data_IF_419289693672
#
_entry.id   IF_419289693672
#
_cell.length_a   1.000
_cell.length_b   1.000
_cell.length_c   1.000
_cell.angle_alpha   90.00
_cell.angle_beta   90.00
_cell.angle_gamma   90.00
#
_symmetry.space_group_name_H-M   'P 1'
#
loop_
_entity.id
_entity.type
_entity.pdbx_description
1 polymer ?
#
# COMPACT_ATOMS: atom_id res chain seq x y z
N UNK A 1 20.23 -7.95 -5.47
CA UNK A 1 19.32 -6.89 -4.24
C UNK A 1 17.51 -7.17 -5.47
N UNK A 2 17.07 -7.50 -4.58
CA UNK A 2 15.58 -8.08 -5.50
C UNK A 2 15.23 -6.11 -5.38
N UNK A 3 14.67 -6.13 -6.68
CA UNK A 3 13.65 -4.36 -7.22
C UNK A 3 12.73 -5.10 -6.58
N UNK A 4 12.38 -3.69 -5.76
CA UNK A 4 11.00 -3.48 -4.85
C UNK A 4 10.57 -4.41 -4.49
N UNK A 5 11.71 -5.11 -3.37
CA UNK A 5 11.45 -5.94 -2.47
C UNK A 5 10.41 -6.24 -1.34
N UNK A 6 9.76 -4.58 -0.88
CA UNK A 6 9.06 -4.58 0.11
C UNK A 6 7.79 -4.34 -0.69
N UNK A 7 7.76 -4.31 -2.29
CA UNK A 7 6.22 -4.80 -3.13
C UNK A 7 6.33 -6.21 -3.11
N UNK A 8 7.23 -7.14 -3.62
CA UNK A 8 7.28 -8.09 -3.82
C UNK A 8 7.11 -9.06 -2.84
N UNK A 9 7.05 -8.78 -1.61
CA UNK A 9 7.07 -10.06 -0.52
C UNK A 9 5.33 -9.67 0.10
N UNK A 10 4.61 -8.87 -0.44
CA UNK A 10 3.45 -8.49 -0.68
C UNK A 10 2.42 -9.31 -1.48
N UNK A 11 3.33 -10.19 -2.58
CA UNK A 11 2.30 -11.00 -3.39
C UNK A 11 2.41 -12.38 -3.08
N UNK A 12 1.95 -12.97 -2.40
CA UNK A 12 1.33 -14.81 -2.08
C UNK A 12 2.08 -15.54 -2.88
N UNK A 13 1.98 -15.35 -4.48
CA UNK A 13 2.57 -16.11 -5.54
C UNK A 13 3.95 -16.33 -6.21
N UNK A 14 4.51 -15.20 -5.47
CA UNK A 14 5.69 -14.54 -5.34
C UNK A 14 7.19 -15.55 -4.75
N UNK A 15 8.01 -15.68 -5.14
CA UNK A 15 8.83 -16.01 -4.29
C UNK A 15 9.47 -15.71 -2.97
N UNK A 16 9.61 -13.91 -3.03
CA UNK A 16 9.58 -13.43 -2.21
C UNK A 16 8.57 -13.36 -0.93
N UNK A 17 7.37 -13.59 -1.41
CA UNK A 17 6.49 -13.47 -0.24
C UNK A 17 6.76 -13.51 1.49
N UNK A 18 6.29 -12.67 2.20
CA UNK A 18 6.55 -13.05 3.61
C UNK A 18 5.45 -12.73 4.21
N UNK A 19 5.19 -13.37 5.27
CA UNK A 19 4.05 -13.51 6.00
C UNK A 19 3.62 -12.09 7.05
N UNK A 20 4.86 -11.77 7.22
CA UNK A 20 5.50 -10.34 7.99
C UNK A 20 5.12 -9.27 7.09
N UNK A 21 4.41 -9.11 5.53
CA UNK A 21 4.40 -8.31 5.09
C UNK A 21 3.64 -7.42 5.25
N UNK A 22 2.80 -6.60 5.02
CA UNK A 22 1.86 -6.00 5.24
C UNK A 22 0.37 -6.50 4.17
N UNK A 23 0.56 -7.25 3.38
CA UNK A 23 -0.61 -7.92 3.54
C UNK A 23 -0.63 -9.56 3.92
N UNK A 24 0.64 -10.06 4.31
CA UNK A 24 0.37 -10.85 5.38
C UNK A 24 -0.79 -10.83 6.81
N UNK A 25 0.08 -9.24 7.16
CA UNK A 25 -0.51 -9.40 8.49
C UNK A 25 -1.99 -8.78 8.47
N UNK A 26 -2.60 -8.18 6.92
CA UNK A 26 -3.65 -7.48 7.12
C UNK A 26 -4.68 -9.05 6.54
N UNK A 27 -3.79 -9.89 5.99
CA UNK A 27 -4.92 -10.95 5.47
C UNK A 27 -4.69 -12.20 6.30
N UNK A 28 -3.68 -12.39 7.07
CA UNK A 28 -4.09 -13.61 8.18
C UNK A 28 -4.21 -12.89 9.51
N UNK A 29 -3.62 -11.74 9.81
CA UNK A 29 -3.94 -11.28 11.53
C UNK A 29 -5.04 -10.31 11.69
N UNK A 30 -5.69 -9.42 10.31
CA UNK A 30 -6.99 -8.78 10.22
C UNK A 30 -5.82 -7.38 11.15
N UNK A 31 -4.81 -7.13 10.29
CA UNK A 31 -4.00 -5.82 11.24
C UNK A 31 -3.40 -5.18 10.08
N UNK A 32 -3.73 -3.92 10.26
CA UNK A 32 -3.23 -2.59 9.45
C UNK A 32 -2.05 -2.14 10.24
N UNK A 33 -0.79 -2.78 9.72
CA UNK A 33 0.53 -1.87 10.18
C UNK A 33 1.08 -1.09 9.63
N UNK A 34 1.22 0.54 9.94
CA UNK A 34 1.35 1.42 9.14
C UNK A 34 2.87 1.41 8.61
N UNK A 35 3.45 0.78 9.05
CA UNK A 35 5.09 0.93 9.23
C UNK A 35 5.23 0.02 8.06
N UNK A 36 4.56 -1.25 7.84
CA UNK A 36 4.51 -2.11 7.01
C UNK A 36 4.00 -1.13 5.86
N UNK A 37 3.39 -0.86 5.47
CA UNK A 37 2.06 -0.49 4.52
C UNK A 37 3.03 0.13 4.39
N UNK A 38 3.78 1.47 4.64
CA UNK A 38 4.98 2.70 3.94
C UNK A 38 5.66 2.15 3.32
N UNK A 39 6.34 0.65 3.39
CA UNK A 39 7.13 0.10 3.00
C UNK A 39 6.95 -0.41 1.60
N UNK A 40 5.84 -0.75 1.55
CA UNK A 40 5.19 -0.95 0.59
C UNK A 40 4.75 0.32 -0.60
N UNK A 41 4.34 1.23 0.32
CA UNK A 41 3.98 2.59 -0.45
C UNK A 41 5.15 3.23 -0.84
N UNK A 42 6.35 3.22 -0.37
CA UNK A 42 7.59 3.28 -0.66
C UNK A 42 8.06 2.85 -2.24
N UNK A 43 8.11 1.39 -2.19
CA UNK A 43 8.07 0.88 -3.66
C UNK A 43 7.07 1.25 -4.27
N UNK A 44 5.94 0.98 -4.36
CA UNK A 44 4.99 1.86 -4.70
C UNK A 44 5.48 3.25 -5.89
N UNK A 45 6.37 4.19 -5.07
CA UNK A 45 6.45 5.38 -5.29
C UNK A 45 7.97 5.24 -6.24
N UNK A 46 9.12 4.28 -6.08
CA UNK A 46 9.69 3.76 -6.54
C UNK A 46 9.66 3.06 -8.12
N UNK A 47 8.34 2.98 -8.32
CA UNK A 47 7.56 1.97 -9.68
C UNK A 47 7.41 3.08 -10.26
N UNK A 48 6.48 4.12 -9.82
CA UNK A 48 6.25 5.10 -10.28
C UNK A 48 7.21 6.07 -10.96
N UNK A 49 8.31 6.40 -9.94
CA UNK A 49 9.67 6.86 -10.47
C UNK A 49 9.99 6.38 -11.64
N UNK A 50 10.04 5.13 -11.29
CA UNK A 50 11.09 4.18 -12.69
C UNK A 50 10.01 4.34 -14.15
N UNK A 51 8.83 4.52 -13.86
CA UNK A 51 8.24 3.81 -14.81
C UNK A 51 6.89 5.32 -14.95
N UNK A 52 7.10 6.31 -15.57
CA UNK A 52 6.62 7.79 -15.72
C UNK A 52 5.60 7.62 -16.61
N UNK A 53 5.07 6.42 -16.98
CA UNK A 53 4.08 6.53 -17.89
C UNK A 53 3.39 4.87 -17.33
N UNK A 54 1.81 5.39 -16.97
CA UNK A 54 1.53 3.71 -16.85
C UNK A 54 1.38 2.44 -17.82
N UNK A 55 1.64 2.46 -19.41
CA UNK A 55 1.60 1.87 -19.93
C UNK A 55 2.98 1.01 -19.63
N UNK A 56 4.04 1.79 -19.47
CA UNK A 56 5.28 0.98 -19.57
C UNK A 56 5.35 0.27 -17.72
N UNK A 57 4.63 0.39 -17.31
CA UNK A 57 4.54 -0.88 -15.87
C UNK A 57 5.00 -2.39 -16.52
N UNK A 58 5.60 -3.36 -15.69
CA UNK A 58 5.88 -4.19 -16.32
C UNK A 58 4.81 -4.62 -15.73
N UNK A 59 4.19 -6.36 -16.25
CA UNK A 59 3.06 -6.97 -16.68
C UNK A 59 2.99 -8.19 -14.81
N UNK A 60 4.21 -8.19 -14.75
CA UNK A 60 4.65 -8.63 -13.16
C UNK A 60 4.31 -7.82 -11.83
N UNK A 61 4.65 -6.49 -11.91
CA UNK A 61 4.00 -5.24 -11.20
C UNK A 61 2.61 -5.33 -11.36
N UNK A 62 1.88 -5.05 -12.00
CA UNK A 62 0.50 -4.66 -12.64
C UNK A 62 -0.14 -5.67 -11.84
N UNK A 63 0.41 -6.95 -12.03
CA UNK A 63 -0.20 -8.64 -11.50
C UNK A 63 0.04 -8.46 -9.66
N UNK A 64 1.00 -8.11 -9.52
CA UNK A 64 1.29 -7.75 -8.09
C UNK A 64 0.49 -6.60 -7.14
N UNK A 65 0.31 -5.65 -8.52
CA UNK A 65 -0.78 -4.59 -7.38
C UNK A 65 -2.18 -4.80 -7.69
N UNK A 66 -2.48 -5.51 -8.56
CA UNK A 66 -3.97 -6.11 -8.38
C UNK A 66 -3.91 -7.20 -7.73
N UNK A 67 -3.20 -7.91 -7.04
CA UNK A 67 -3.10 -9.10 -6.22
C UNK A 67 -3.79 -8.25 -5.01
N UNK A 68 -2.34 -7.43 -4.31
CA UNK A 68 -2.46 -6.62 -3.35
C UNK A 68 -4.12 -5.83 -2.92
N UNK A 69 -4.64 -5.74 -4.00
CA UNK A 69 -5.89 -4.72 -4.35
C UNK A 69 -7.14 -5.89 -4.16
N UNK A 70 -6.95 -7.08 -4.11
CA UNK A 70 -8.12 -8.06 -4.54
C UNK A 70 -7.72 -8.60 -2.38
N UNK A 71 -7.16 -8.71 -2.27
CA UNK A 71 -6.48 -9.11 -1.11
C UNK A 71 -7.21 -7.96 0.46
N UNK A 72 -6.93 -6.57 -0.17
CA UNK A 72 -7.62 -5.15 0.38
C UNK A 72 -8.85 -5.27 0.80
N UNK A 73 -9.68 -6.09 -0.64
CA UNK A 73 -11.40 -6.17 -0.84
C UNK A 73 -12.26 -7.67 0.46
N UNK A 74 -11.52 -7.47 1.52
CA UNK A 74 -12.37 -7.81 2.83
C UNK A 74 -13.70 -7.50 3.55
N UNK A 75 -14.94 -7.71 3.58
CA UNK A 75 -15.64 -7.14 3.90
C UNK A 75 -16.04 -6.59 5.24
N UNK A 76 -15.43 -6.99 6.21
CA UNK A 76 -15.43 -6.75 7.49
C UNK A 76 -13.95 -6.27 8.25
N UNK A 77 -13.35 -5.81 7.08
CA UNK A 77 -12.23 -4.61 7.44
C UNK A 77 -12.28 -3.65 8.51
N UNK A 78 -13.36 -2.82 8.92
CA UNK A 78 -14.03 -2.36 10.07
C UNK A 78 -13.30 -2.88 11.38
N UNK A 79 -13.59 -4.27 11.38
CA UNK A 79 -13.12 -5.18 12.69
C UNK A 79 -11.48 -5.39 13.11
N UNK A 80 -10.16 -4.59 12.09
CA UNK A 80 -9.40 -4.86 12.00
C UNK A 80 -8.33 -4.28 13.23
N UNK A 81 -7.51 -4.55 13.09
CA UNK A 81 -6.55 -3.83 14.59
C UNK A 81 -6.11 -3.38 13.71
N UNK A 82 -5.58 -2.01 14.18
CA UNK A 82 -4.95 -0.90 14.06
C UNK A 82 -3.16 -0.70 14.40
N UNK A 83 -1.84 -1.58 14.40
CA UNK A 83 -0.98 -1.04 14.49
C UNK A 83 -0.04 0.28 14.10
N UNK A 84 -0.71 1.38 14.64
CA UNK A 84 -0.60 2.72 14.27
C UNK A 84 1.19 3.25 15.01
N UNK A 85 1.01 3.91 13.43
CA UNK A 85 2.58 4.64 13.49
C UNK A 85 2.41 5.77 15.19
N UNK A 86 3.83 5.95 15.38
CA UNK A 86 3.89 7.06 16.21
C UNK A 86 3.53 8.22 16.00
N UNK A 87 3.80 8.44 14.66
CA UNK A 87 3.58 10.06 13.42
C UNK A 87 2.71 10.01 13.33
N UNK A 88 1.64 9.12 13.37
CA UNK A 88 -0.11 9.81 12.89
C UNK A 88 -0.73 10.09 14.53
N UNK A 89 -1.61 10.99 14.25
CA UNK A 89 -2.27 11.25 15.46
C UNK A 89 -3.35 10.10 15.50
N UNK A 90 -4.19 9.98 16.74
CA UNK A 90 -4.91 8.94 17.17
C UNK A 90 -6.53 8.76 15.99
N UNK A 91 -6.71 9.73 15.54
CA UNK A 91 -7.57 10.08 14.86
C UNK A 91 -7.84 9.49 13.38
N UNK A 92 -6.91 9.09 13.12
CA UNK A 92 -6.82 8.55 12.00
C UNK A 92 -7.38 7.03 11.68
N UNK A 93 -8.20 6.36 11.59
CA UNK A 93 -8.75 5.33 11.53
C UNK A 93 -8.17 4.41 10.01
N UNK A 94 -9.12 3.60 9.99
CA UNK A 94 -8.59 2.55 8.95
C UNK A 94 -9.60 3.10 7.53
N UNK A 95 -10.28 3.65 7.64
CA UNK A 95 -11.12 4.94 6.10
C UNK A 95 -9.34 5.50 5.70
N UNK A 96 -9.09 6.54 6.76
CA UNK A 96 -8.05 7.40 5.96
C UNK A 96 -7.22 6.55 5.55
N UNK A 97 -6.45 5.53 6.27
CA UNK A 97 -5.85 4.53 5.03
C UNK A 97 -6.08 3.65 4.22
N UNK A 98 -7.22 3.42 3.91
CA UNK A 98 -7.51 3.28 3.19
C UNK A 98 -7.76 3.99 1.35
N UNK A 99 -8.46 5.26 2.29
CA UNK A 99 -8.46 6.52 1.48
C UNK A 99 -6.82 6.97 0.95
N UNK A 100 -5.38 6.46 1.80
CA UNK A 100 -4.79 7.01 1.67
C UNK A 100 -3.90 5.70 0.14
N UNK A 101 -4.22 4.59 0.39
CA UNK A 101 -4.15 3.85 -0.36
C UNK A 101 -4.58 3.67 -1.92
N UNK A 102 -5.68 4.06 -1.75
CA UNK A 102 -6.72 4.16 -2.75
C UNK A 102 -5.82 5.32 -4.03
N UNK A 103 -5.59 6.46 -2.98
CA UNK A 103 -5.30 7.84 -3.75
C UNK A 103 -3.49 7.45 -4.45
N UNK A 104 -3.01 6.67 -3.88
CA UNK A 104 -1.64 6.05 -4.48
C UNK A 104 -2.17 5.08 -5.43
N UNK A 105 -2.85 4.13 -5.58
CA UNK A 105 -3.06 3.92 -6.59
C UNK A 105 -3.44 4.53 -7.86
N UNK A 106 -4.04 5.51 -7.33
CA UNK A 106 -4.56 6.52 -8.71
C UNK A 106 -3.34 7.46 -8.90
N UNK A 107 -2.47 7.26 -8.42
CA UNK A 107 -1.49 8.17 -8.61
C UNK A 107 -0.64 6.82 -9.80
N UNK A 108 -0.13 6.01 -9.46
CA UNK A 108 0.84 4.71 -10.42
C UNK A 108 0.06 4.38 -11.57
N UNK A 109 -1.40 4.42 -11.90
CA UNK A 109 -2.10 4.14 -13.28
C UNK A 109 -2.67 5.49 -13.82
N UNK A 110 -2.16 6.71 -13.16
CA UNK A 110 -3.00 8.01 -13.98
C UNK A 110 -1.76 8.85 -14.01
N UNK A 111 -1.39 9.74 -15.22
CA UNK A 111 -1.08 10.59 -15.32
C UNK A 111 -0.28 11.47 -14.59
N UNK A 112 -0.86 12.11 -13.22
CA UNK A 112 -0.90 12.75 -12.07
C UNK A 112 0.70 11.99 -11.20
N UNK A 113 1.53 13.37 -10.70
CA UNK A 113 2.23 13.20 -10.25
C UNK A 113 2.02 12.98 -9.26
N UNK A 114 3.24 12.26 -8.42
CA UNK A 114 2.92 12.35 -6.72
C UNK A 114 3.94 13.12 -6.12
N UNK A 115 4.46 13.62 -6.53
CA UNK A 115 5.36 14.48 -5.73
C UNK A 115 4.54 15.78 -4.76
N UNK A 116 2.88 15.80 -5.06
CA UNK A 116 2.29 16.73 -4.35
C UNK A 116 1.51 16.36 -3.78
N UNK A 117 1.27 15.00 -3.69
CA UNK A 117 0.62 14.28 -2.36
C UNK A 117 0.68 14.43 -1.09
N UNK A 118 -0.15 15.49 -0.52
CA UNK A 118 0.15 15.85 1.22
C UNK A 118 -1.05 15.06 1.34
N UNK A 119 -0.78 13.93 2.49
CA UNK A 119 -2.11 13.32 3.26
C UNK A 119 -2.36 14.66 4.61
N UNK A 120 -2.92 15.70 4.91
CA UNK A 120 -3.18 16.39 5.88
C UNK A 120 -3.98 15.83 6.97
N UNK A 121 -3.43 14.63 7.87
CA UNK A 121 -4.23 14.15 8.76
C UNK A 121 -4.76 15.51 10.06
N UNK A 122 -3.98 16.41 10.29
CA UNK A 122 -4.13 17.13 11.52
C UNK A 122 -5.38 18.20 11.54
N UNK A 123 -6.51 17.95 10.62
CA UNK A 123 -7.60 19.16 10.65
C UNK A 123 -8.63 18.29 10.43
N UNK A 124 -8.80 16.90 10.71
CA UNK A 124 -9.99 16.72 11.33
C UNK A 124 -10.77 17.12 12.07
N UNK A 125 -11.67 18.11 12.60
CA UNK A 125 -12.67 18.70 13.64
C UNK A 125 -13.17 17.94 14.22
#
# INVERSE_FOLDING_TARGET
MCEFKDFRRNIPCFEEYDENSFIGKWYDDGVWDDEEYWKLENDLIEVRKKYPYPMDIPRDIVIGIGTIIDFLMVPNWELFEIKASPWLPDSVGIHERYERFTTMLRYIFTEKDIVNVRFDYYNKK
#
